data_IF_645573586365
#
_entry.id   IF_645573586365
#
_cell.length_a   1.000
_cell.length_b   1.000
_cell.length_c   1.000
_cell.angle_alpha   90.00
_cell.angle_beta   90.00
_cell.angle_gamma   90.00
#
_symmetry.space_group_name_H-M   'P 1'
#
loop_
_entity.id
_entity.type
_entity.pdbx_description
1 polymer ?
#
# COMPACT_ATOMS: atom_id res chain seq x y z
N UNK A 1 7.45 -11.01 4.67
CA UNK A 1 7.26 -10.28 3.18
C UNK A 1 8.57 -9.65 3.13
N UNK A 2 9.02 -9.46 1.70
CA UNK A 2 10.20 -8.81 1.98
C UNK A 2 9.94 -7.54 1.88
N UNK A 3 9.62 -6.69 2.36
CA UNK A 3 9.97 -5.35 3.06
C UNK A 3 11.13 -4.85 2.44
N UNK A 4 11.47 -3.68 1.41
CA UNK A 4 13.06 -3.30 1.21
C UNK A 4 13.23 -2.16 1.57
N UNK A 5 14.35 -1.35 1.89
CA UNK A 5 14.30 -0.44 2.55
C UNK A 5 15.32 -0.17 1.59
N UNK A 6 14.68 1.46 1.40
CA UNK A 6 15.42 2.46 0.06
C UNK A 6 15.96 3.51 0.33
N UNK A 7 16.16 3.75 -0.50
CA UNK A 7 16.92 5.77 -0.20
C UNK A 7 16.35 6.51 -1.20
N UNK A 8 15.58 7.57 -0.92
CA UNK A 8 14.77 8.81 -1.93
C UNK A 8 16.14 9.09 -2.97
N UNK A 9 17.30 9.41 -1.99
CA UNK A 9 18.01 10.31 -2.60
C UNK A 9 19.02 9.32 -3.87
N UNK A 10 19.35 7.91 -3.32
CA UNK A 10 19.56 7.00 -4.47
C UNK A 10 19.04 6.37 -5.39
N UNK A 11 17.57 5.99 -4.91
CA UNK A 11 16.51 5.04 -5.31
C UNK A 11 15.45 5.39 -5.76
N UNK A 12 15.34 7.39 -5.84
CA UNK A 12 14.17 7.73 -5.45
C UNK A 12 13.24 7.72 -7.33
N UNK A 13 14.03 7.11 -8.48
CA UNK A 13 13.59 7.15 -9.79
C UNK A 13 13.30 5.48 -9.88
N UNK A 14 13.83 4.64 -8.99
CA UNK A 14 14.15 3.31 -9.24
C UNK A 14 12.75 2.92 -8.96
N UNK A 15 11.99 2.23 -10.35
CA UNK A 15 10.62 1.89 -10.21
C UNK A 15 10.47 0.38 -9.24
N UNK A 16 9.06 0.51 -8.70
CA UNK A 16 8.43 -0.40 -7.52
C UNK A 16 7.33 -0.79 -8.34
N UNK A 17 7.03 -2.04 -8.98
CA UNK A 17 5.91 -2.52 -9.84
C UNK A 17 6.06 -1.77 -11.32
N UNK A 18 5.18 -2.20 -11.81
CA UNK A 18 4.73 -1.65 -13.12
C UNK A 18 4.91 -0.28 -13.40
N UNK A 19 4.34 0.57 -11.94
CA UNK A 19 3.49 1.46 -12.56
C UNK A 19 4.20 2.81 -11.60
N UNK A 20 5.02 2.42 -10.30
CA UNK A 20 5.23 3.54 -9.26
C UNK A 20 7.04 3.19 -9.11
N UNK A 21 7.36 4.40 -8.65
CA UNK A 21 8.70 4.60 -8.34
C UNK A 21 8.80 4.70 -6.63
N UNK A 22 10.11 4.30 -6.25
CA UNK A 22 10.05 4.71 -4.83
C UNK A 22 9.87 5.89 -3.94
N UNK A 23 10.39 6.97 -4.81
CA UNK A 23 10.13 8.44 -3.94
C UNK A 23 8.45 8.68 -3.88
N UNK A 24 7.44 7.79 -4.58
CA UNK A 24 5.86 8.23 -4.52
C UNK A 24 5.44 7.66 -3.26
N UNK A 25 6.36 6.87 -2.51
CA UNK A 25 6.40 6.19 -1.03
C UNK A 25 6.95 6.46 0.26
N UNK A 26 7.38 7.99 -0.40
CA UNK A 26 8.20 8.74 0.35
C UNK A 26 7.82 9.68 1.73
N UNK A 27 8.22 9.08 2.48
CA UNK A 27 7.57 10.09 4.12
C UNK A 27 8.02 11.47 3.21
N UNK A 28 6.59 12.36 4.10
CA UNK A 28 6.45 13.73 3.18
C UNK A 28 7.56 14.51 4.68
N UNK A 29 8.49 14.32 5.19
CA UNK A 29 8.94 14.78 6.66
C UNK A 29 10.69 15.41 6.09
N UNK A 30 10.93 14.46 4.52
CA UNK A 30 12.35 15.06 3.75
C UNK A 30 12.77 13.62 3.99
N UNK A 31 12.79 12.95 5.23
CA UNK A 31 13.55 11.85 5.03
C UNK A 31 13.98 10.65 4.04
N UNK A 32 15.10 10.49 3.93
CA UNK A 32 15.68 10.08 2.67
C UNK A 32 15.47 7.76 2.98
N UNK A 33 15.29 7.60 4.28
CA UNK A 33 14.83 6.35 4.24
C UNK A 33 13.17 5.92 3.61
N UNK A 34 12.97 4.67 3.03
CA UNK A 34 11.92 4.41 2.56
C UNK A 34 11.34 3.16 2.69
N UNK A 35 10.40 2.74 3.06
CA UNK A 35 10.06 1.22 3.28
C UNK A 35 8.91 0.72 2.61
N UNK A 36 9.07 -0.16 1.57
CA UNK A 36 8.43 -0.73 0.92
C UNK A 36 8.02 -2.18 0.59
N UNK A 37 6.42 -2.29 1.16
CA UNK A 37 6.12 -4.00 0.79
C UNK A 37 5.83 -4.14 -0.81
N UNK A 38 6.33 -5.34 -1.28
CA UNK A 38 6.03 -5.51 -2.40
C UNK A 38 4.13 -5.99 -2.92
N UNK A 39 4.24 -6.19 -1.84
CA UNK A 39 2.40 -6.77 -1.81
C UNK A 39 1.47 -5.98 -2.07
N UNK A 40 2.18 -4.75 -1.33
CA UNK A 40 1.15 -3.75 -1.29
C UNK A 40 1.67 -3.00 -2.56
N UNK A 41 2.64 -2.96 -3.51
CA UNK A 41 2.66 -2.12 -4.51
C UNK A 41 2.13 -2.98 -6.07
N UNK A 42 2.08 -4.38 -5.75
CA UNK A 42 1.38 -5.76 -6.44
C UNK A 42 -0.65 -4.70 -6.23
N UNK A 43 -0.80 -5.03 -5.29
CA UNK A 43 -1.94 -4.52 -5.23
C UNK A 43 -2.40 -3.24 -5.26
N UNK A 44 -1.49 -2.37 -5.50
CA UNK A 44 -1.54 -0.78 -6.26
C UNK A 44 -1.77 -1.03 -7.75
N UNK A 45 -0.79 -1.81 -8.25
CA UNK A 45 -0.37 -2.00 -9.30
C UNK A 45 -1.93 -2.79 -10.04
N UNK A 46 -2.45 -4.06 -9.66
CA UNK A 46 -3.52 -4.43 -9.88
C UNK A 46 -4.83 -3.34 -9.63
N UNK A 47 -5.27 -2.30 -8.96
CA UNK A 47 -6.19 -1.50 -8.60
C UNK A 47 -5.63 -0.50 -10.05
N UNK A 48 -4.79 -0.25 -9.86
CA UNK A 48 -4.41 1.21 -11.42
C UNK A 48 -4.96 0.05 -12.71
N UNK A 49 -4.75 -1.16 -13.21
CA UNK A 49 -4.66 -1.85 -13.66
C UNK A 49 -6.51 -2.05 -14.35
N UNK A 50 -6.84 -2.27 -13.01
CA UNK A 50 -8.63 -2.86 -12.86
C UNK A 50 -9.32 -1.51 -13.65
N UNK A 51 -9.23 -0.18 -12.73
CA UNK A 51 -9.56 1.58 -13.36
C UNK A 51 -9.56 1.38 -14.63
N UNK A 52 -7.88 1.09 -15.25
CA UNK A 52 -7.66 1.67 -16.61
C UNK A 52 -7.02 3.42 -16.10
N UNK A 53 -6.91 3.87 -14.67
CA UNK A 53 -6.84 5.15 -14.27
C UNK A 53 -5.32 5.54 -13.55
N UNK A 54 -5.15 6.44 -13.73
CA UNK A 54 -3.50 6.89 -12.64
C UNK A 54 -4.27 6.68 -11.10
N UNK A 55 -3.46 6.50 -10.55
CA UNK A 55 -3.47 6.01 -9.12
C UNK A 55 -2.44 6.54 -8.43
N UNK A 56 -2.61 8.01 -6.93
CA UNK A 56 -1.75 8.67 -6.67
C UNK A 56 -1.54 8.21 -5.58
N UNK A 57 -0.47 8.19 -4.98
CA UNK A 57 0.14 8.02 -3.65
C UNK A 57 -0.08 9.31 -2.77
N UNK A 58 -0.83 9.13 -1.84
CA UNK A 58 -0.99 10.47 -1.24
C UNK A 58 0.10 10.00 0.24
N UNK A 59 -0.03 9.17 0.66
CA UNK A 59 0.85 8.16 1.99
C UNK A 59 1.65 7.11 1.43
N UNK A 60 2.74 7.18 2.01
CA UNK A 60 3.30 5.44 1.37
C UNK A 60 3.89 5.48 2.96
N UNK A 61 5.20 5.33 3.00
CA UNK A 61 5.85 4.78 4.36
C UNK A 61 5.80 6.22 5.26
N UNK A 62 5.77 6.01 6.27
CA UNK A 62 5.74 7.28 7.09
C UNK A 62 6.84 6.84 8.19
N UNK A 63 8.03 7.77 8.83
CA UNK A 63 9.10 7.84 9.90
C UNK A 63 8.08 7.66 11.39
N UNK A 64 8.52 7.22 12.20
CA UNK A 64 7.87 7.15 13.61
C UNK A 64 7.63 8.41 14.13
N UNK A 65 8.44 9.39 13.92
CA UNK A 65 8.49 10.66 14.18
C UNK A 65 7.53 11.67 13.37
N UNK A 66 7.01 11.16 12.06
CA UNK A 66 6.03 11.89 11.33
C UNK A 66 4.58 11.51 11.42
N UNK A 67 4.86 10.03 11.74
CA UNK A 67 3.66 9.24 12.49
C UNK A 67 2.98 9.90 13.49
N UNK A 68 3.96 10.30 14.36
CA UNK A 68 3.47 10.90 15.67
C UNK A 68 2.77 12.36 15.88
N UNK A 69 3.44 13.03 14.90
CA UNK A 69 3.56 14.35 14.60
C UNK A 69 1.83 14.62 13.96
N UNK A 70 1.32 13.83 12.86
CA UNK A 70 -0.07 13.73 12.17
C UNK A 70 -1.12 13.23 13.40
N UNK A 71 -0.73 12.41 14.13
CA UNK A 71 -2.01 11.75 15.42
C UNK A 71 -1.53 10.31 14.67
N UNK A 72 -1.00 9.57 14.16
CA UNK A 72 -0.76 8.27 13.41
C UNK A 72 -1.14 7.36 14.68
N UNK A 73 -1.68 5.82 14.22
CA UNK A 73 -1.54 5.12 15.13
C UNK A 73 -0.25 4.52 15.50
N UNK A 74 0.27 3.98 17.13
CA UNK A 74 1.26 3.29 17.38
C UNK A 74 2.10 2.41 16.62
N UNK A 75 1.02 1.54 16.48
CA UNK A 75 1.56 0.31 15.29
C UNK A 75 1.00 0.35 14.09
N UNK A 76 1.33 1.89 13.17
CA UNK A 76 0.71 1.85 12.28
C UNK A 76 1.28 0.97 11.04
N UNK A 77 0.58 0.64 9.93
CA UNK A 77 1.48 0.36 8.67
C UNK A 77 2.03 0.85 7.89
N UNK A 78 1.63 2.07 7.93
CA UNK A 78 2.87 2.90 7.16
C UNK A 78 4.14 2.81 7.98
N UNK A 79 4.52 2.81 9.27
CA UNK A 79 5.91 2.75 9.39
C UNK A 79 6.67 1.44 9.45
N UNK A 80 5.74 0.48 8.57
CA UNK A 80 6.30 -0.77 8.33
C UNK A 80 6.30 -1.18 6.98
N UNK A 81 6.09 0.03 6.24
CA UNK A 81 6.20 -0.18 4.92
C UNK A 81 5.00 -0.60 3.85
N UNK A 82 4.06 -1.38 4.70
CA UNK A 82 2.78 -2.27 4.30
C UNK A 82 1.74 -1.65 3.91
N UNK A 83 1.39 -0.30 3.97
CA UNK A 83 0.33 0.62 3.90
C UNK A 83 0.63 1.88 2.78
N UNK A 84 -0.69 2.02 2.32
CA UNK A 84 -0.79 2.93 0.87
C UNK A 84 -2.20 3.65 1.18
N UNK A 85 -2.26 5.30 1.31
CA UNK A 85 -3.35 6.05 1.39
C UNK A 85 -3.03 6.40 -0.03
N UNK A 86 -4.02 6.47 -0.98
CA UNK A 86 -4.04 6.73 -2.39
C UNK A 86 -5.30 7.18 -3.05
N UNK A 87 -5.40 7.91 -4.18
CA UNK A 87 -6.45 8.36 -5.09
C UNK A 87 -6.28 7.62 -6.20
N UNK A 88 -7.74 7.37 -6.45
CA UNK A 88 -7.73 6.96 -8.46
C UNK A 88 -8.47 8.33 -8.85
N UNK A 89 -7.90 8.18 -9.88
CA UNK A 89 -8.36 9.23 -10.83
C UNK A 89 -9.87 8.74 -11.44
N UNK A 90 -10.99 10.16 -10.86
CA UNK A 90 -11.99 9.82 -11.20
C UNK A 90 -12.97 8.72 -10.71
N UNK A 91 -12.43 8.05 -9.84
CA UNK A 91 -13.37 7.62 -8.77
C UNK A 91 -12.94 8.50 -7.52
N UNK A 92 -14.33 8.23 -7.00
CA UNK A 92 -14.83 8.61 -5.20
C UNK A 92 -13.57 7.17 -3.87
N UNK A 93 -13.43 7.62 -2.46
CA UNK A 93 -12.60 6.74 -1.98
C UNK A 93 -13.47 5.45 -1.68
N UNK A 94 -15.00 6.09 -1.91
CA UNK A 94 -16.14 4.75 -1.88
C UNK A 94 -16.61 4.21 -2.47
N UNK A 95 -16.25 4.61 -4.04
CA UNK A 95 -16.40 3.74 -4.63
C UNK A 95 -15.38 2.22 -5.24
N UNK A 96 -14.07 3.14 -4.63
CA UNK A 96 -12.99 1.60 -4.77
C UNK A 96 -13.09 1.20 -3.53
N UNK A 97 -13.34 1.63 -2.37
CA UNK A 97 -13.96 0.34 -1.42
C UNK A 97 -14.47 -0.64 -1.94
N UNK A 98 -15.82 0.02 -2.16
CA UNK A 98 -17.17 -1.25 -2.65
C UNK A 98 -16.07 -2.05 -3.81
N UNK A 99 -15.48 -1.78 -4.51
CA UNK A 99 -15.04 -2.28 -5.63
C UNK A 99 -14.04 -3.40 -4.69
N UNK A 100 -13.13 -3.00 -4.02
CA UNK A 100 -12.31 -3.57 -2.98
C UNK A 100 -12.80 -5.06 -2.37
N UNK A 101 -13.81 -4.35 -1.46
CA UNK A 101 -14.60 -5.22 -0.80
C UNK A 101 -15.49 -6.40 -1.56
N UNK A 102 -15.89 -5.80 -2.61
CA UNK A 102 -16.42 -6.80 -3.68
C UNK A 102 -15.42 -8.16 -3.85
N UNK A 103 -14.39 -7.61 -3.82
CA UNK A 103 -13.17 -8.52 -4.20
C UNK A 103 -12.80 -8.81 -5.86
N UNK A 104 -13.42 -7.81 -6.46
CA UNK A 104 -13.19 -7.25 -7.87
C UNK A 104 -11.72 -7.71 -8.44
N UNK A 105 -11.16 -7.08 -7.83
CA UNK A 105 -9.60 -6.42 -8.34
C UNK A 105 -8.67 -7.59 -7.58
N UNK A 106 -8.93 -8.64 -6.52
CA UNK A 106 -8.13 -9.23 -5.57
C UNK A 106 -8.64 -10.74 -5.03
N UNK A 107 -10.54 -10.44 -5.38
CA UNK A 107 -10.97 -11.83 -4.47
C UNK A 107 -11.04 -11.18 -3.07
N UNK A 108 -11.40 -12.09 -2.21
CA UNK A 108 -11.54 -11.97 -0.80
C UNK A 108 -10.68 -11.48 0.37
N UNK A 109 -9.11 -11.50 -0.03
CA UNK A 109 -8.12 -11.66 0.92
C UNK A 109 -7.35 -10.11 0.61
N UNK A 110 -8.01 -9.39 1.40
CA UNK A 110 -7.42 -8.19 1.61
C UNK A 110 -6.61 -7.84 3.63
N UNK A 111 -5.72 -7.17 3.44
CA UNK A 111 -4.85 -6.97 4.89
C UNK A 111 -6.35 -5.64 5.28
N UNK A 112 -6.14 -4.44 6.14
CA UNK A 112 -7.00 -3.64 6.15
C UNK A 112 -7.59 -2.80 5.23
N UNK A 113 -8.52 -2.04 5.10
CA UNK A 113 -8.76 -1.10 4.20
C UNK A 113 -9.89 -0.11 5.11
N UNK A 114 -9.65 0.84 4.80
CA UNK A 114 -10.22 2.26 5.45
C UNK A 114 -10.95 3.36 3.93
N UNK A 115 -11.95 3.67 4.27
CA UNK A 115 -12.78 4.67 3.76
C UNK A 115 -12.74 6.13 4.27
N UNK A 116 -11.81 7.13 4.12
CA UNK A 116 -11.55 8.46 4.20
C UNK A 116 -12.39 9.09 3.14
N UNK A 117 -12.68 10.60 3.67
CA UNK A 117 -13.27 11.70 3.09
C UNK A 117 -12.72 11.80 1.56
N UNK A 118 -11.30 11.42 1.34
CA UNK A 118 -10.46 12.39 0.31
C UNK A 118 -9.43 11.08 -0.25
N UNK A 119 -9.42 9.62 0.65
CA UNK A 119 -8.25 8.86 -0.16
C UNK A 119 -8.82 7.67 0.54
N UNK A 120 -8.20 6.40 -0.18
CA UNK A 120 -8.48 5.01 0.62
C UNK A 120 -7.08 4.87 0.61
N UNK A 121 -7.34 3.83 1.97
CA UNK A 121 -6.51 3.39 2.68
C UNK A 121 -6.32 1.92 2.52
N UNK A 122 -5.05 1.20 2.36
CA UNK A 122 -5.00 0.13 2.25
C UNK A 122 -3.75 -0.85 3.01
N UNK A 123 -3.41 -1.75 4.11
CA UNK A 123 -2.70 -2.23 4.41
C UNK A 123 -2.29 -3.62 3.85
N UNK A 124 -1.13 -4.46 4.00
CA UNK A 124 -1.10 -6.00 3.80
C UNK A 124 -1.06 -6.70 5.33
N UNK A 125 -1.23 -6.29 6.39
CA UNK A 125 -0.66 -7.38 7.51
C UNK A 125 -1.55 -8.67 7.64
N UNK A 126 -2.43 -8.58 7.34
CA UNK A 126 -3.34 -10.15 7.15
C UNK A 126 -3.42 -10.61 5.43
N UNK A 127 -2.23 -10.28 4.70
CA UNK A 127 -1.79 -11.54 4.13
C UNK A 127 -1.44 -12.51 3.85
N UNK A 128 -0.60 -12.92 5.23
CA UNK A 128 0.54 -14.00 5.80
C UNK A 128 -0.45 -14.90 6.12
N UNK A 129 -1.65 -14.45 6.99
CA UNK A 129 -2.36 -15.97 8.15
C UNK A 129 -3.31 -16.64 6.92
N UNK A 130 -3.17 -16.54 6.07
CA UNK A 130 -4.13 -17.76 4.72
C UNK A 130 -2.83 -18.44 4.13
N UNK A 131 -1.66 -18.26 3.57
CA UNK A 131 -1.04 -18.31 2.72
C UNK A 131 -0.23 -19.77 3.27
N UNK A 132 0.19 -19.58 4.17
CA UNK A 132 0.89 -20.72 4.80
C UNK A 132 0.27 -21.90 4.70
N UNK A 133 -0.95 -22.19 4.80
CA UNK A 133 -1.35 -23.06 4.97
C UNK A 133 -2.15 -24.09 3.68
N UNK A 134 -1.31 -24.69 2.64
CA UNK A 134 -1.97 -25.25 1.73
C UNK A 134 -0.76 -25.67 0.71
N UNK A 135 0.24 -26.43 1.61
CA UNK A 135 1.32 -27.86 1.23
C UNK A 135 0.88 -28.78 2.50
N UNK A 136 0.12 -30.08 2.08
CA UNK A 136 -0.05 -31.37 2.76
C UNK A 136 -0.89 -31.81 2.31
N UNK A 137 -0.20 -32.77 1.33
CA UNK A 137 -0.11 -34.06 0.94
C UNK A 137 -1.35 -34.87 0.66
N UNK A 138 -2.10 -35.48 -0.37
CA UNK A 138 -3.09 -36.07 -0.42
C UNK A 138 -2.91 -37.53 -0.22
N UNK A 139 -3.99 -38.13 1.13
CA UNK A 139 -4.17 -38.92 1.23
C UNK A 139 -5.34 -39.56 1.94
#
# INVERSE_FOLDING_TARGET
MPVKRYSVTTDGDQPVGRHFKVSEFACRDGSDTVLISSETVELLDKIREYYDAPVHINSGYRTPTYNRSIGGAKHSQHMLGTAADFVVRGKTPQEVQRDLKAGKIFGEHMGGLGCYRSFTHIDTASWLSLSDGKDGDPR
#
